data_IF_567480025445
#
_entry.id   IF_567480025445
#
_cell.length_a   1.000
_cell.length_b   1.000
_cell.length_c   1.000
_cell.angle_alpha   90.00
_cell.angle_beta   90.00
_cell.angle_gamma   90.00
#
_symmetry.space_group_name_H-M   'P 1'
#
loop_
_entity.id
_entity.type
_entity.pdbx_description
1 polymer ?
#
# COMPACT_ATOMS: atom_id res chain seq x y z
N UNK A 1 11.35 -4.45 37.24
CA UNK A 1 11.27 -2.83 37.27
C UNK A 1 12.98 -2.87 37.65
N UNK A 2 13.20 -2.05 36.45
CA UNK A 2 14.50 -1.80 36.78
C UNK A 2 15.28 -1.00 37.75
N UNK A 3 16.48 -0.54 38.60
CA UNK A 3 16.92 -0.06 39.58
C UNK A 3 17.24 1.32 38.98
N UNK A 4 16.67 2.57 38.81
CA UNK A 4 17.59 3.58 38.24
C UNK A 4 17.90 4.58 39.60
N UNK A 5 19.59 4.81 39.36
CA UNK A 5 20.26 5.19 40.54
C UNK A 5 19.65 7.28 40.53
N UNK A 6 19.27 7.56 39.65
CA UNK A 6 19.24 9.12 40.02
C UNK A 6 17.42 9.25 39.88
N UNK A 7 17.01 10.32 40.18
CA UNK A 7 15.47 10.73 40.11
C UNK A 7 15.33 12.07 38.76
N UNK A 8 16.26 12.14 38.30
CA UNK A 8 16.00 12.93 37.02
C UNK A 8 16.29 11.83 35.86
N UNK A 9 17.41 10.77 35.87
CA UNK A 9 17.05 10.07 34.88
C UNK A 9 15.70 9.46 34.62
N UNK A 10 14.89 8.71 36.57
CA UNK A 10 14.19 7.86 36.54
C UNK A 10 12.90 8.63 35.89
N UNK A 11 12.54 10.09 36.18
CA UNK A 11 12.10 10.99 35.53
C UNK A 11 11.65 10.73 33.84
N UNK A 12 13.09 11.33 33.25
CA UNK A 12 13.34 10.82 31.65
C UNK A 12 12.83 9.36 31.40
N UNK A 13 13.59 8.41 32.14
CA UNK A 13 12.73 7.13 31.29
C UNK A 13 11.20 6.61 31.23
N UNK A 14 10.17 7.43 32.64
CA UNK A 14 9.15 7.88 32.53
C UNK A 14 8.42 8.12 31.92
N UNK A 15 8.34 9.32 31.65
CA UNK A 15 8.30 10.33 30.32
C UNK A 15 8.06 9.72 28.77
N UNK A 16 9.21 9.29 28.97
CA UNK A 16 9.56 8.59 27.28
C UNK A 16 8.56 6.95 27.50
N UNK A 17 8.57 6.44 28.60
CA UNK A 17 7.50 5.34 28.96
C UNK A 17 6.06 5.59 28.27
N UNK A 18 5.57 6.31 29.32
CA UNK A 18 4.24 7.24 29.56
C UNK A 18 3.55 8.05 27.80
N UNK A 19 4.80 8.57 26.94
CA UNK A 19 4.72 8.83 25.80
C UNK A 19 4.71 7.88 25.08
N UNK A 20 5.39 6.55 25.25
CA UNK A 20 5.71 5.25 24.02
C UNK A 20 4.25 4.30 24.04
N UNK A 21 3.66 4.76 25.45
CA UNK A 21 2.45 3.88 25.71
C UNK A 21 1.39 4.53 24.65
N UNK A 22 1.35 5.86 25.06
CA UNK A 22 0.04 6.30 24.58
C UNK A 22 0.27 6.25 22.84
N UNK A 23 1.54 6.03 22.22
CA UNK A 23 1.61 5.53 20.43
C UNK A 23 1.25 4.32 20.47
N UNK A 24 1.72 3.18 21.24
CA UNK A 24 0.86 1.87 21.32
C UNK A 24 -0.19 1.78 21.23
N UNK A 25 -1.18 2.26 21.87
CA UNK A 25 -2.72 2.76 22.05
C UNK A 25 -3.12 2.67 20.14
N UNK A 26 -2.36 4.07 19.47
CA UNK A 26 -2.52 4.65 18.50
C UNK A 26 -2.07 3.19 17.03
N UNK A 27 -1.27 2.20 17.62
CA UNK A 27 -0.84 1.59 16.29
C UNK A 27 0.65 1.05 16.42
N UNK A 28 1.10 0.23 15.71
CA UNK A 28 2.78 -0.36 15.78
C UNK A 28 3.85 0.58 16.11
N UNK A 29 4.61 0.66 16.78
CA UNK A 29 5.79 1.56 16.94
C UNK A 29 6.89 1.01 15.98
N UNK A 30 7.76 1.61 15.62
CA UNK A 30 8.65 1.50 14.84
C UNK A 30 10.02 1.21 16.01
N UNK A 31 10.66 -0.07 16.07
CA UNK A 31 11.76 -0.42 16.82
C UNK A 31 11.28 -1.07 18.19
N UNK A 32 9.83 -1.27 18.78
CA UNK A 32 9.96 -1.64 19.45
C UNK A 32 8.76 -3.05 19.25
N UNK A 33 9.24 -4.34 19.59
CA UNK A 33 8.20 -5.06 19.57
C UNK A 33 7.14 -5.15 21.36
N UNK A 34 6.19 -5.69 21.01
CA UNK A 34 5.42 -6.01 22.38
C UNK A 34 4.51 -7.47 22.08
N UNK A 35 5.03 -8.23 22.88
CA UNK A 35 4.41 -9.84 22.52
C UNK A 35 3.09 -9.99 22.65
N UNK A 36 1.83 -9.01 22.40
CA UNK A 36 0.34 -8.99 22.04
C UNK A 36 0.85 -7.90 20.35
N UNK A 37 1.15 -7.65 19.98
CA UNK A 37 1.33 -7.44 18.34
C UNK A 37 1.85 -8.46 17.53
N UNK A 38 2.93 -9.52 18.39
CA UNK A 38 4.05 -9.93 17.64
C UNK A 38 2.35 -11.45 17.69
N UNK A 39 1.78 -11.75 18.38
CA UNK A 39 0.72 -12.89 18.54
C UNK A 39 -0.49 -12.73 17.68
N UNK A 40 -0.88 -10.95 17.39
CA UNK A 40 -2.30 -10.69 16.47
C UNK A 40 -1.75 -10.60 15.43
N UNK A 41 0.18 -10.00 14.88
CA UNK A 41 0.27 -10.30 13.62
C UNK A 41 0.39 -11.69 12.83
N UNK A 42 0.72 -12.96 13.91
CA UNK A 42 0.87 -14.31 13.51
C UNK A 42 -0.48 -14.55 13.15
N UNK A 43 -1.16 -14.51 13.98
CA UNK A 43 -2.82 -14.13 13.33
C UNK A 43 -3.00 -13.87 11.82
N UNK A 44 -2.91 -12.49 11.53
CA UNK A 44 -2.95 -12.02 10.25
C UNK A 44 -2.29 -12.24 9.38
N UNK A 45 -0.85 -12.63 9.39
CA UNK A 45 0.31 -13.40 8.77
C UNK A 45 -0.43 -14.85 7.87
N UNK A 46 -0.93 -15.49 8.97
CA UNK A 46 -1.32 -16.66 8.94
C UNK A 46 -2.62 -17.17 8.20
N UNK A 47 -3.24 -16.25 7.99
CA UNK A 47 -4.75 -16.24 7.60
C UNK A 47 -4.95 -16.16 6.01
N UNK A 48 -5.56 -17.95 6.16
CA UNK A 48 -5.62 -18.14 4.95
C UNK A 48 -7.06 -18.24 4.22
N UNK A 49 -7.08 -17.51 3.48
CA UNK A 49 -9.02 -17.32 2.73
C UNK A 49 -9.12 -18.93 2.60
N UNK A 50 -10.48 -18.64 3.04
CA UNK A 50 -11.91 -19.80 2.16
C UNK A 50 -11.18 -20.22 1.06
N UNK A 51 -11.40 -19.21 -0.08
CA UNK A 51 -11.30 -19.14 -1.63
C UNK A 51 -9.72 -18.43 -1.95
N UNK A 52 -8.96 -19.48 -2.65
CA UNK A 52 -7.90 -18.96 -2.77
C UNK A 52 -7.97 -18.15 -4.41
N UNK A 53 -6.55 -16.90 -4.00
CA UNK A 53 -7.43 -15.57 -4.97
C UNK A 53 -6.58 -16.60 -6.84
N UNK A 54 -6.14 -17.67 -6.21
CA UNK A 54 -5.54 -18.31 -7.67
C UNK A 54 -6.43 -19.80 -8.20
N UNK A 55 -7.72 -20.01 -7.23
CA UNK A 55 -8.27 -20.71 -7.74
C UNK A 55 -8.57 -20.90 -9.12
N UNK A 56 -8.22 -22.13 -9.66
CA UNK A 56 -8.15 -22.32 -11.20
C UNK A 56 -9.73 -23.06 -11.84
N UNK A 57 -10.34 -23.18 -11.03
CA UNK A 57 -11.79 -23.85 -10.95
C UNK A 57 -12.53 -22.55 -12.48
N UNK A 58 -11.96 -21.76 -12.15
CA UNK A 58 -12.99 -20.74 -12.91
C UNK A 58 -12.03 -20.65 -15.13
N UNK A 59 -11.32 -21.55 -14.60
CA UNK A 59 -9.84 -21.55 -16.10
C UNK A 59 -9.14 -20.57 -16.04
N UNK A 60 -7.82 -20.48 -16.49
CA UNK A 60 -6.98 -19.96 -16.71
C UNK A 60 -7.01 -19.51 -18.03
N UNK A 61 -6.74 -18.10 -17.67
CA UNK A 61 -6.71 -17.19 -18.91
C UNK A 61 -5.20 -16.36 -18.87
N UNK A 62 -4.64 -16.99 -20.21
CA UNK A 62 -3.18 -16.80 -20.75
C UNK A 62 -3.05 -15.77 -22.09
N UNK A 63 -2.11 -15.37 -22.22
CA UNK A 63 -1.63 -14.66 -23.51
C UNK A 63 -1.26 -15.89 -24.73
N UNK A 64 -1.49 -15.10 -26.00
CA UNK A 64 -1.36 -16.28 -26.88
C UNK A 64 0.47 -16.64 -26.90
N UNK A 65 1.72 -15.65 -26.72
CA UNK A 65 2.81 -16.18 -26.66
C UNK A 65 2.97 -17.26 -25.49
N UNK A 66 2.22 -16.92 -24.29
CA UNK A 66 2.41 -18.08 -22.84
C UNK A 66 1.57 -19.20 -23.80
N UNK A 67 0.75 -19.42 -24.09
CA UNK A 67 0.15 -20.76 -25.08
C UNK A 67 1.03 -21.32 -25.54
N UNK A 68 1.96 -20.99 -26.48
CA UNK A 68 3.21 -21.71 -27.26
C UNK A 68 4.50 -21.82 -26.58
N UNK A 69 4.77 -21.00 -25.51
CA UNK A 69 5.75 -21.25 -24.44
C UNK A 69 5.11 -22.82 -23.61
N UNK A 70 3.59 -23.12 -23.54
CA UNK A 70 3.31 -24.00 -22.74
C UNK A 70 3.33 -25.23 -23.64
N UNK A 71 3.23 -25.23 -25.58
CA UNK A 71 3.35 -26.35 -25.91
C UNK A 71 4.81 -26.67 -26.21
N UNK A 72 5.88 -25.43 -26.14
CA UNK A 72 7.08 -25.81 -26.03
C UNK A 72 7.54 -26.96 -24.58
N UNK A 73 6.86 -26.24 -23.44
CA UNK A 73 7.71 -27.33 -22.60
C UNK A 73 6.38 -28.67 -22.03
N UNK A 74 5.43 -28.81 -23.44
CA UNK A 74 4.95 -30.02 -23.28
C UNK A 74 3.80 -30.26 -22.44
N UNK A 75 3.20 -29.01 -21.73
CA UNK A 75 2.11 -28.63 -20.84
C UNK A 75 1.16 -28.74 -21.52
N UNK A 76 0.23 -28.84 -22.80
CA UNK A 76 -0.57 -28.76 -22.87
C UNK A 76 -2.08 -29.60 -22.51
N UNK A 77 -1.36 -30.23 -21.42
CA UNK A 77 -2.61 -30.93 -21.06
C UNK A 77 -3.24 -29.66 -19.78
N UNK A 78 -2.67 -28.77 -19.90
CA UNK A 78 -3.59 -27.86 -18.89
C UNK A 78 -4.69 -27.35 -19.67
N UNK A 79 -5.61 -26.85 -18.82
CA UNK A 79 -6.86 -25.95 -19.47
C UNK A 79 -6.82 -24.33 -19.30
N UNK A 80 -6.56 -24.02 -20.67
CA UNK A 80 -5.97 -22.53 -20.41
C UNK A 80 -6.87 -21.63 -21.41
N UNK A 81 -7.28 -21.02 -21.25
CA UNK A 81 -7.92 -20.02 -22.29
C UNK A 81 -7.71 -18.66 -22.82
N UNK A 82 -7.12 -18.16 -23.99
CA UNK A 82 -6.89 -17.03 -25.24
C UNK A 82 -8.03 -16.25 -24.70
N UNK A 83 -7.80 -14.97 -23.76
CA UNK A 83 -9.20 -14.28 -24.01
C UNK A 83 -9.03 -12.94 -25.66
N UNK A 84 -10.26 -13.23 -26.04
CA UNK A 84 -9.82 -12.70 -27.42
C UNK A 84 -9.97 -10.64 -27.33
N UNK A 85 -8.69 -10.39 -27.90
CA UNK A 85 -8.01 -9.33 -27.49
C UNK A 85 -9.26 -7.73 -27.89
N UNK A 86 -9.45 -7.42 -26.74
CA UNK A 86 -10.81 -6.50 -26.54
C UNK A 86 -10.51 -5.40 -27.74
N UNK A 87 -11.59 -4.80 -28.53
CA UNK A 87 -11.36 -4.25 -29.51
C UNK A 87 -10.89 -2.54 -28.66
N UNK A 88 -9.76 -2.08 -29.40
CA UNK A 88 -9.21 -0.42 -28.95
C UNK A 88 -10.43 0.13 -28.99
N UNK A 89 -10.82 0.49 -27.19
CA UNK A 89 -11.76 1.92 -27.62
C UNK A 89 -10.81 2.96 -27.57
N UNK A 90 -10.82 3.82 -28.57
CA UNK A 90 -10.72 5.22 -29.49
C UNK A 90 -10.95 5.97 -28.10
N UNK A 91 -10.11 6.46 -27.01
CA UNK A 91 -10.21 7.60 -26.01
C UNK A 91 -10.16 8.58 -26.68
N UNK A 92 -10.84 9.67 -27.04
CA UNK A 92 -11.17 11.05 -27.55
C UNK A 92 -10.11 11.60 -27.28
N UNK A 93 -8.92 12.03 -27.66
CA UNK A 93 -7.73 12.99 -26.76
C UNK A 93 -8.56 14.08 -26.27
N UNK A 94 -8.18 14.54 -25.42
CA UNK A 94 -8.59 15.56 -24.71
C UNK A 94 -7.66 16.91 -25.24
N UNK A 95 -8.94 17.69 -25.54
CA UNK A 95 -8.35 19.04 -26.57
C UNK A 95 -7.35 19.48 -25.82
N UNK A 96 -6.41 20.26 -26.43
CA UNK A 96 -5.21 21.28 -26.30
C UNK A 96 -5.62 22.23 -25.35
N UNK A 97 -6.13 22.60 -23.98
CA UNK A 97 -6.42 23.47 -22.79
C UNK A 97 -4.86 24.45 -22.99
N UNK A 98 -5.11 25.24 -24.55
CA UNK A 98 -4.53 26.30 -25.19
C UNK A 98 -5.16 27.17 -25.51
N UNK A 99 -5.57 27.89 -24.95
CA UNK A 99 -6.28 29.44 -25.10
C UNK A 99 -7.10 29.94 -23.93
N UNK A 100 -6.93 31.39 -23.51
CA UNK A 100 -7.50 31.63 -22.31
C UNK A 100 -6.35 32.15 -21.05
N UNK A 101 -5.23 32.27 -21.57
CA UNK A 101 -3.97 33.81 -20.95
C UNK A 101 -4.48 34.67 -20.97
N UNK A 102 -5.67 35.37 -20.59
CA UNK A 102 -6.10 37.03 -20.11
C UNK A 102 -6.51 37.22 -18.61
N UNK A 103 -5.89 37.59 -17.89
CA UNK A 103 -6.86 38.66 -16.86
C UNK A 103 -6.63 37.57 -15.35
N UNK A 104 -5.97 37.46 -14.73
CA UNK A 104 -5.86 36.98 -13.39
C UNK A 104 -4.95 38.15 -12.83
N UNK A 105 -5.45 39.33 -12.44
CA UNK A 105 -5.36 40.69 -11.88
C UNK A 105 -4.36 40.41 -10.86
N UNK A 106 -3.24 41.05 -10.60
CA UNK A 106 -2.87 40.88 -9.49
C UNK A 106 -3.22 41.50 -8.56
N UNK A 107 -4.07 41.09 -7.26
CA UNK A 107 -3.81 41.82 -5.97
C UNK A 107 -2.55 42.29 -5.41
N UNK A 108 -2.64 43.50 -5.49
CA UNK A 108 -1.76 44.66 -4.99
C UNK A 108 -2.04 44.25 -3.03
N UNK A 109 -1.21 43.70 -2.32
CA UNK A 109 -0.79 43.60 -0.78
C UNK A 109 -0.15 44.94 -0.64
N UNK A 110 -1.32 46.08 -0.07
CA UNK A 110 -0.51 47.37 0.95
C UNK A 110 0.51 47.05 1.76
N UNK A 111 1.65 47.33 2.02
CA UNK A 111 2.89 47.07 2.81
C UNK A 111 2.61 47.86 4.15
N UNK A 112 3.11 46.95 5.10
CA UNK A 112 3.01 47.90 6.86
C UNK A 112 4.42 48.17 6.27
N UNK A 113 4.46 49.13 6.56
CA UNK A 113 5.48 50.01 7.00
C UNK A 113 5.09 51.18 8.11
N UNK A 114 5.40 50.92 9.34
CA UNK A 114 6.42 52.28 10.25
C UNK A 114 6.59 51.54 11.44
#
# INVERSE_FOLDING_TARGET
>A
MAVVPSKRLRNKVAGFTTHLMKRIQKGPVRGISFKLQEEERERKDNYVPEVSALDTSGGLEVDAETKDLLHHLNFDSIPVTVPAAAPATTLPTRGTRGEGREGRERRNVPGSGR
#
